data_IF_368663514600
#
_entry.id   IF_368663514600
#
_cell.length_a   1.000
_cell.length_b   1.000
_cell.length_c   1.000
_cell.angle_alpha   90.00
_cell.angle_beta   90.00
_cell.angle_gamma   90.00
#
_symmetry.space_group_name_H-M   'P 1'
#
loop_
_entity.id
_entity.type
_entity.pdbx_description
1 polymer ?
#
# COMPACT_ATOMS: atom_id res chain seq x y z
N UNK A 1 22.03 -19.68 2.37
CA UNK A 1 21.09 -19.29 2.53
C UNK A 1 21.05 -18.39 4.02
N UNK A 2 20.49 -17.04 3.75
CA UNK A 2 20.91 -15.84 4.72
C UNK A 2 20.00 -16.26 6.34
N UNK A 3 20.53 -16.88 7.27
CA UNK A 3 19.31 -17.18 8.49
C UNK A 3 19.11 -15.28 9.23
N UNK A 4 17.72 -16.09 10.02
CA UNK A 4 16.92 -14.57 10.17
C UNK A 4 18.11 -14.40 10.63
N UNK A 5 18.92 -14.23 11.84
CA UNK A 5 19.86 -13.98 12.68
C UNK A 5 20.97 -12.87 11.99
N UNK A 6 21.48 -13.61 10.61
CA UNK A 6 22.05 -13.02 9.87
C UNK A 6 21.64 -11.83 9.04
N UNK A 7 20.10 -11.98 8.94
CA UNK A 7 19.66 -10.76 8.22
C UNK A 7 19.54 -9.84 9.47
N UNK A 8 18.63 -10.61 10.62
CA UNK A 8 19.30 -8.98 11.76
C UNK A 8 20.13 -7.80 11.85
N UNK A 9 21.56 -8.50 11.55
CA UNK A 9 22.79 -8.08 11.81
C UNK A 9 22.91 -7.19 10.59
N UNK A 10 22.33 -7.13 9.65
CA UNK A 10 22.46 -6.07 8.34
C UNK A 10 21.29 -5.77 8.30
N UNK A 11 20.31 -5.45 9.16
CA UNK A 11 18.92 -4.35 9.24
C UNK A 11 19.67 -3.26 9.93
N UNK A 12 20.22 -1.89 9.22
CA UNK A 12 20.88 -0.88 9.87
C UNK A 12 19.97 -0.17 11.02
N UNK A 13 19.02 -0.27 11.20
CA UNK A 13 17.87 0.36 12.25
C UNK A 13 17.45 -0.88 13.18
N UNK A 14 18.51 -1.34 13.36
CA UNK A 14 17.71 -2.73 14.06
C UNK A 14 18.19 -2.73 15.74
N UNK A 15 18.72 -1.63 16.11
CA UNK A 15 18.79 -1.08 17.36
C UNK A 15 17.91 -0.16 17.73
N UNK A 16 16.83 0.39 16.65
CA UNK A 16 15.96 1.30 16.65
C UNK A 16 14.67 0.80 17.14
N UNK A 17 14.67 -0.09 16.26
CA UNK A 17 13.74 -1.09 15.92
C UNK A 17 13.34 -1.91 17.23
N UNK A 18 14.33 -2.61 18.01
CA UNK A 18 14.32 -3.19 19.78
C UNK A 18 14.59 -2.26 20.17
N UNK A 19 14.51 -0.85 20.31
CA UNK A 19 14.11 0.28 21.11
C UNK A 19 12.06 0.19 21.46
N UNK A 20 11.95 0.12 20.42
CA UNK A 20 10.46 -0.04 20.58
C UNK A 20 9.54 -1.47 21.45
N UNK A 21 9.42 -0.93 22.73
CA UNK A 21 8.98 -1.47 23.30
C UNK A 21 7.85 -2.57 23.78
N UNK A 22 6.85 -2.98 22.22
CA UNK A 22 5.84 -3.37 21.70
C UNK A 22 6.56 -4.50 21.06
N UNK A 23 7.85 -4.53 20.27
CA UNK A 23 8.38 -5.17 18.82
C UNK A 23 9.39 -6.04 19.95
N UNK A 24 9.69 -7.27 19.62
CA UNK A 24 10.36 -8.53 20.02
C UNK A 24 10.57 -9.49 18.85
N UNK A 25 11.91 -9.39 18.82
CA UNK A 25 12.76 -10.28 18.14
C UNK A 25 13.02 -11.09 18.18
N UNK A 26 13.83 -12.62 17.87
CA UNK A 26 14.36 -13.80 18.57
C UNK A 26 15.95 -13.16 18.07
N UNK A 27 16.35 -13.93 19.97
CA UNK A 27 15.99 -14.70 20.59
C UNK A 27 15.71 -13.72 22.00
N UNK A 28 15.48 -12.64 22.33
CA UNK A 28 15.11 -11.56 23.01
C UNK A 28 13.50 -11.70 23.05
N UNK A 29 12.83 -12.74 23.19
CA UNK A 29 11.34 -12.79 23.01
C UNK A 29 10.93 -13.33 24.39
N UNK A 30 10.30 -12.45 25.38
CA UNK A 30 9.92 -12.89 26.54
C UNK A 30 8.99 -14.42 25.92
N UNK A 31 9.26 -15.25 27.18
CA UNK A 31 8.60 -16.95 26.81
C UNK A 31 7.03 -16.61 27.13
N UNK A 32 6.36 -15.66 28.04
CA UNK A 32 5.39 -15.49 28.24
C UNK A 32 4.61 -14.70 27.17
N UNK A 33 5.23 -13.96 26.71
CA UNK A 33 4.27 -13.46 24.97
C UNK A 33 4.36 -14.15 23.72
N UNK A 34 5.38 -15.07 23.81
CA UNK A 34 5.64 -16.10 22.81
C UNK A 34 4.43 -16.87 23.17
N UNK A 35 4.20 -17.66 24.48
CA UNK A 35 3.16 -18.68 25.32
C UNK A 35 1.63 -17.93 24.73
N UNK A 36 1.93 -16.24 25.16
CA UNK A 36 0.29 -15.73 24.52
C UNK A 36 0.41 -15.75 22.88
N UNK A 37 1.22 -15.67 21.96
CA UNK A 37 1.44 -15.55 20.52
C UNK A 37 0.67 -17.06 20.15
N UNK A 38 1.28 -18.44 20.83
CA UNK A 38 0.88 -19.71 20.54
C UNK A 38 -0.79 -19.54 20.51
N UNK A 39 -1.46 -19.01 21.28
CA UNK A 39 -2.97 -19.52 20.93
C UNK A 39 -4.16 -18.32 19.53
N UNK A 40 -2.81 -18.17 18.76
CA UNK A 40 -3.54 -17.47 17.54
C UNK A 40 -2.48 -17.66 16.52
N UNK A 41 -1.65 -18.57 16.72
CA UNK A 41 -0.28 -19.59 15.86
C UNK A 41 -0.97 -20.92 15.44
N UNK A 42 -0.55 -21.58 14.37
CA UNK A 42 -1.21 -22.97 14.05
C UNK A 42 -1.05 -23.93 15.25
N UNK A 43 -1.52 -24.57 15.56
CA UNK A 43 -1.25 -25.94 16.97
C UNK A 43 0.34 -26.27 16.79
N UNK A 44 0.97 -27.21 15.43
CA UNK A 44 1.90 -27.34 15.53
C UNK A 44 3.57 -26.27 15.48
N UNK A 45 2.98 -24.92 15.51
CA UNK A 45 4.29 -24.14 15.45
C UNK A 45 4.81 -24.29 16.83
N UNK A 46 6.10 -24.46 16.73
CA UNK A 46 6.87 -24.43 17.93
C UNK A 46 7.09 -23.00 18.46
N UNK A 47 8.08 -22.89 20.05
CA UNK A 47 8.09 -21.88 20.46
C UNK A 47 9.29 -21.08 19.61
N UNK A 48 10.20 -21.40 18.97
CA UNK A 48 11.54 -21.03 18.25
C UNK A 48 10.97 -20.37 17.22
N UNK A 49 9.80 -21.14 16.55
CA UNK A 49 9.71 -20.69 14.90
C UNK A 49 9.14 -19.27 15.53
N UNK A 50 8.74 -18.86 16.37
CA UNK A 50 8.39 -17.33 16.44
C UNK A 50 9.39 -16.46 15.67
N UNK A 51 9.79 -15.20 15.04
CA UNK A 51 11.14 -14.58 14.51
C UNK A 51 10.88 -13.14 15.26
N UNK A 52 9.50 -12.73 15.29
CA UNK A 52 9.22 -11.28 15.34
C UNK A 52 7.99 -11.63 16.03
N UNK A 53 7.13 -10.54 17.07
CA UNK A 53 5.85 -10.71 18.22
C UNK A 53 6.09 -9.24 17.99
N UNK A 54 4.84 -8.61 17.87
CA UNK A 54 4.51 -7.10 17.64
C UNK A 54 2.92 -7.75 19.16
N UNK A 55 3.26 -7.06 20.68
CA UNK A 55 2.43 -7.09 21.38
C UNK A 55 1.11 -6.30 21.55
N UNK A 56 0.21 -6.49 21.33
CA UNK A 56 -0.98 -5.48 20.86
C UNK A 56 -2.11 -5.43 22.41
N UNK A 57 -1.62 -5.96 23.37
CA UNK A 57 -2.35 -6.40 24.46
C UNK A 57 -2.02 -5.13 25.49
N UNK A 58 -3.08 -4.46 25.98
CA UNK A 58 -2.93 -3.71 27.20
C UNK A 58 -2.21 -3.52 28.40
N UNK A 59 -2.66 -5.20 28.82
CA UNK A 59 -1.49 -5.51 29.83
C UNK A 59 -0.11 -6.59 29.48
N UNK A 60 0.66 -6.90 28.01
CA UNK A 60 1.58 -7.41 27.53
C UNK A 60 1.73 -8.88 27.64
N UNK A 61 0.60 -9.22 27.60
CA UNK A 61 0.71 -10.63 27.47
C UNK A 61 0.71 -11.53 26.26
N UNK A 62 0.84 -10.82 24.96
CA UNK A 62 1.04 -11.45 23.02
C UNK A 62 -0.21 -12.05 22.62
N UNK A 63 -1.52 -12.24 23.26
CA UNK A 63 -2.37 -12.82 22.87
C UNK A 63 -3.18 -12.17 21.52
N UNK A 64 -2.76 -10.64 21.66
CA UNK A 64 -3.20 -9.99 20.27
C UNK A 64 -1.99 -9.77 19.39
N UNK A 65 -1.68 -9.70 18.52
CA UNK A 65 -0.68 -8.70 17.66
C UNK A 65 -0.66 -9.54 16.67
N UNK A 66 0.67 -9.16 16.15
CA UNK A 66 0.84 -10.08 14.98
C UNK A 66 2.39 -10.35 15.14
N UNK A 67 2.47 -12.25 14.77
CA UNK A 67 4.02 -13.03 14.56
C UNK A 67 4.44 -13.53 13.31
N UNK A 68 5.47 -13.02 13.34
CA UNK A 68 6.26 -13.52 11.93
C UNK A 68 6.87 -14.93 12.16
N UNK A 69 6.33 -16.02 11.24
CA UNK A 69 7.21 -17.37 11.39
C UNK A 69 7.86 -17.31 9.90
N UNK A 70 8.43 -18.35 9.73
CA UNK A 70 9.26 -18.71 8.60
C UNK A 70 7.90 -19.23 7.24
N UNK A 71 6.74 -19.46 8.12
CA UNK A 71 5.66 -20.10 6.82
C UNK A 71 4.45 -18.78 6.74
N UNK A 72 4.53 -17.92 7.47
CA UNK A 72 3.86 -16.70 6.84
C UNK A 72 4.11 -15.15 8.35
N UNK A 73 3.49 -14.48 8.19
CA UNK A 73 2.38 -13.45 9.61
C UNK A 73 1.53 -14.24 9.84
N UNK A 74 0.87 -13.74 10.67
CA UNK A 74 -0.41 -14.44 11.79
C UNK A 74 -0.47 -12.47 12.48
N UNK A 75 -1.81 -12.84 12.30
CA UNK A 75 -2.23 -11.84 13.57
C UNK A 75 -3.80 -11.78 13.79
N UNK A 76 -3.22 -11.18 15.21
CA UNK A 76 -5.02 -10.87 15.68
C UNK A 76 -5.35 -9.77 16.82
N UNK A 77 -6.51 -9.25 16.00
CA UNK A 77 -7.15 -8.12 17.47
C UNK A 77 -7.81 -8.77 18.11
N UNK A 78 -8.34 -7.71 19.32
CA UNK A 78 -9.27 -7.77 20.14
C UNK A 78 -10.55 -8.37 19.94
N UNK A 79 -10.92 -9.50 20.84
CA UNK A 79 -12.13 -10.29 19.94
C UNK A 79 -12.12 -11.07 18.52
N UNK A 80 -11.52 -10.99 18.07
CA UNK A 80 -11.22 -11.39 17.07
C UNK A 80 -10.82 -12.78 16.70
N UNK A 81 -10.77 -12.94 15.28
CA UNK A 81 -9.86 -14.40 15.11
C UNK A 81 -8.88 -14.55 14.27
N UNK A 82 -8.19 -15.32 14.63
CA UNK A 82 -6.79 -14.98 13.80
C UNK A 82 -6.77 -14.92 12.30
N UNK A 83 -5.96 -14.26 12.09
CA UNK A 83 -5.30 -14.39 10.34
C UNK A 83 -4.59 -14.55 9.86
N UNK A 84 -4.04 -15.21 9.14
CA UNK A 84 -2.40 -15.69 8.56
C UNK A 84 -2.43 -14.85 6.98
N UNK A 85 -1.58 -14.36 7.10
CA UNK A 85 -0.93 -14.11 5.58
C UNK A 85 0.39 -15.08 4.94
N UNK A 86 0.43 -16.04 4.28
CA UNK A 86 1.42 -17.20 3.74
C UNK A 86 2.72 -16.08 3.25
N UNK A 87 3.71 -16.66 3.62
CA UNK A 87 5.05 -15.98 2.87
C UNK A 87 5.28 -16.01 1.75
N UNK A 88 4.94 -16.87 1.16
CA UNK A 88 4.73 -17.28 -0.50
C UNK A 88 4.14 -16.11 -0.72
N UNK A 89 2.66 -15.81 -0.11
CA UNK A 89 1.91 -14.29 -0.83
C UNK A 89 1.93 -13.19 -0.78
N UNK A 90 3.20 -12.74 0.04
CA UNK A 90 3.76 -11.40 0.60
C UNK A 90 4.68 -10.64 -0.31
N UNK A 91 3.69 -9.79 -1.19
CA UNK A 91 4.85 -9.56 -2.00
C UNK A 91 5.45 -8.03 -1.53
N UNK A 92 5.01 -6.90 -0.43
CA UNK A 92 4.73 -6.38 -0.10
C UNK A 92 4.86 -5.89 1.47
N UNK A 93 5.54 -5.05 2.21
CA UNK A 93 4.63 -4.85 3.41
C UNK A 93 5.55 -3.66 3.71
N UNK A 94 4.30 -2.32 3.76
CA UNK A 94 4.02 -1.00 4.45
C UNK A 94 3.78 -0.69 5.39
N UNK A 95 3.60 0.38 5.74
CA UNK A 95 2.83 0.92 6.91
C UNK A 95 1.73 2.69 6.18
N UNK A 96 0.45 2.30 7.08
CA UNK A 96 -0.53 3.58 6.93
C UNK A 96 -0.84 4.56 8.42
N UNK A 97 -0.69 5.14 8.37
CA UNK A 97 -0.89 6.30 9.84
C UNK A 97 -1.57 7.47 9.64
N UNK A 98 -2.77 6.76 10.13
CA UNK A 98 -3.98 8.13 10.73
C UNK A 98 -3.42 8.85 11.76
N UNK A 99 -4.37 10.11 12.04
CA UNK A 99 -4.23 10.45 13.63
C UNK A 99 -3.85 10.03 14.50
N UNK A 100 -4.98 8.97 14.58
CA UNK A 100 -5.12 7.96 15.71
C UNK A 100 -4.90 6.45 15.71
N UNK A 101 -4.86 6.12 14.06
CA UNK A 101 -4.41 4.85 13.57
C UNK A 101 -3.23 4.58 12.77
N UNK A 102 -2.88 3.21 13.22
CA UNK A 102 -0.96 2.58 12.53
C UNK A 102 -1.47 1.43 12.19
N UNK A 103 -1.24 1.41 11.12
CA UNK A 103 -1.27 0.09 9.93
C UNK A 103 -0.06 -0.55 9.52
N UNK A 104 0.43 -1.68 10.02
CA UNK A 104 1.12 -2.32 8.75
C UNK A 104 0.24 -2.75 7.11
N UNK A 105 0.30 -2.91 6.81
CA UNK A 105 -0.13 -3.15 5.67
C UNK A 105 0.82 -4.30 4.55
N UNK A 106 0.02 -5.66 4.50
CA UNK A 106 0.57 -6.35 3.66
C UNK A 106 -0.15 -6.59 2.32
N UNK A 107 0.76 -6.60 0.84
CA UNK A 107 0.25 -6.45 -0.03
C UNK A 107 -0.50 -5.68 -0.63
N UNK A 108 -0.07 -4.25 -0.12
CA UNK A 108 -1.40 -2.86 -0.10
C UNK A 108 -2.77 -3.20 0.35
N UNK A 109 -3.08 -4.21 0.38
CA UNK A 109 -4.63 -4.59 0.93
C UNK A 109 -4.61 -5.04 2.25
N UNK A 110 -4.43 -5.92 3.04
CA UNK A 110 -4.35 -6.17 4.19
C UNK A 110 -4.01 -5.21 5.39
N UNK A 111 -4.33 -4.52 5.85
CA UNK A 111 -4.56 -3.66 7.19
C UNK A 111 -4.51 -4.55 8.03
N UNK A 112 -3.23 -4.51 8.97
CA UNK A 112 -3.20 -5.17 10.37
C UNK A 112 -3.06 -3.79 11.58
N UNK A 113 -4.01 -3.47 12.27
CA UNK A 113 -3.70 -2.35 13.25
C UNK A 113 -2.94 -3.08 14.61
N UNK A 114 -1.86 -1.61 14.48
CA UNK A 114 -0.86 -1.95 15.59
C UNK A 114 -0.94 -0.71 16.33
N UNK A 115 -2.01 -0.75 17.48
CA UNK A 115 -1.95 0.79 18.66
C UNK A 115 -1.29 0.99 19.50
N UNK A 116 0.03 -0.44 20.04
CA UNK A 116 0.69 -0.58 20.53
C UNK A 116 2.14 0.40 20.30
N UNK A 117 2.87 0.03 19.39
CA UNK A 117 4.42 0.10 18.70
C UNK A 117 4.03 1.54 18.59
N UNK A 118 5.12 2.45 18.47
CA UNK A 118 5.70 3.93 18.16
C UNK A 118 5.22 3.61 16.67
N UNK A 119 4.94 5.08 16.23
CA UNK A 119 5.31 5.48 14.85
C UNK A 119 6.57 5.01 14.09
N UNK A 120 7.21 5.13 14.60
CA UNK A 120 8.89 4.74 14.27
C UNK A 120 9.02 3.84 14.46
N UNK A 121 8.59 3.14 15.33
CA UNK A 121 8.30 1.55 15.64
C UNK A 121 7.15 0.80 14.39
N UNK A 122 6.67 1.22 13.79
CA UNK A 122 5.76 0.51 12.77
C UNK A 122 6.48 0.66 11.25
N UNK A 123 6.90 2.10 11.45
CA UNK A 123 7.75 2.20 10.00
C UNK A 123 8.53 1.55 9.78
N UNK A 124 9.92 1.23 11.22
CA UNK A 124 10.75 0.37 11.35
C UNK A 124 10.61 -1.30 10.92
N UNK A 125 9.30 -1.30 11.54
CA UNK A 125 8.67 -2.92 11.56
C UNK A 125 8.29 -3.11 10.11
N UNK A 126 7.50 -2.14 9.26
CA UNK A 126 6.84 -2.48 8.09
C UNK A 126 8.59 -2.56 6.98
N UNK A 127 9.73 -1.44 7.34
CA UNK A 127 10.35 -1.79 6.46
C UNK A 127 11.30 -3.00 6.91
N UNK A 128 11.47 -3.13 7.99
CA UNK A 128 12.29 -4.56 7.97
C UNK A 128 11.61 -5.69 7.68
N UNK A 129 9.92 -6.16 8.05
CA UNK A 129 9.19 -7.09 7.44
C UNK A 129 9.71 -7.33 6.04
N UNK A 130 9.35 -6.31 5.19
CA UNK A 130 9.21 -5.95 3.93
C UNK A 130 11.02 -6.62 3.08
N UNK A 131 11.64 -6.10 3.73
CA UNK A 131 13.04 -6.88 3.81
C UNK A 131 13.55 -7.85 3.75
N UNK A 132 12.61 -8.53 4.72
CA UNK A 132 13.03 -9.91 5.13
C UNK A 132 12.13 -11.04 4.09
N UNK A 133 10.85 -10.34 3.78
CA UNK A 133 9.60 -11.22 2.84
C UNK A 133 10.26 -11.19 1.66
N UNK A 134 11.59 -10.29 0.71
CA UNK A 134 11.71 -9.87 -0.09
C UNK A 134 13.21 -11.18 -0.65
N UNK A 135 13.47 -11.16 0.73
CA UNK A 135 15.20 -11.89 0.53
C UNK A 135 14.39 -13.26 0.37
N UNK A 136 13.18 -13.65 1.01
CA UNK A 136 12.50 -15.08 1.08
C UNK A 136 11.87 -15.68 -0.60
N UNK A 137 11.88 -14.49 -0.97
CA UNK A 137 11.20 -14.58 -2.21
C UNK A 137 12.08 -14.70 -3.30
N UNK A 138 13.11 -14.16 -3.50
CA UNK A 138 14.42 -14.39 -4.39
C UNK A 138 15.31 -15.41 -4.06
N UNK A 139 15.25 -16.45 -2.90
CA UNK A 139 15.41 -17.95 -2.64
C UNK A 139 14.53 -19.08 -3.14
N UNK A 140 13.37 -18.64 -2.96
CA UNK A 140 11.87 -19.55 -3.29
C UNK A 140 11.86 -19.21 -4.84
N UNK A 141 12.07 -18.40 -5.28
CA UNK A 141 12.15 -17.90 -7.44
C UNK A 141 13.43 -18.85 -8.02
N UNK A 142 14.90 -19.09 -7.29
CA UNK A 142 15.75 -19.34 -7.73
C UNK A 142 15.38 -21.40 -8.03
N UNK A 143 14.67 -21.64 -7.84
CA UNK A 143 13.89 -23.05 -8.63
C UNK A 143 12.68 -23.09 -9.51
N UNK A 144 11.88 -22.03 -9.74
CA UNK A 144 10.75 -22.23 -10.30
C UNK A 144 10.51 -21.35 -11.69
N UNK A 145 11.86 -21.78 -13.05
CA UNK A 145 11.60 -20.92 -14.60
C UNK A 145 10.88 -22.31 -14.82
N UNK A 146 9.90 -22.14 -15.44
CA UNK A 146 8.75 -22.59 -16.81
C UNK A 146 7.54 -22.59 -17.01
N UNK A 147 7.17 -21.35 -17.37
CA UNK A 147 6.19 -21.41 -18.47
C UNK A 147 5.51 -20.10 -18.72
N UNK A 148 5.53 -19.47 -20.02
CA UNK A 148 4.92 -18.55 -20.73
C UNK A 148 3.60 -19.44 -21.29
N UNK A 149 2.55 -18.95 -21.54
CA UNK A 149 1.78 -18.78 -22.94
C UNK A 149 1.50 -17.26 -23.35
N UNK A 150 1.60 -17.41 -25.04
CA UNK A 150 1.20 -16.30 -26.09
C UNK A 150 -0.08 -16.58 -26.66
N UNK A 151 -0.88 -15.79 -26.99
CA UNK A 151 -1.42 -15.68 -28.32
C UNK A 151 -2.27 -14.41 -28.42
N UNK A 152 -2.83 -13.84 -29.58
CA UNK A 152 -3.21 -12.54 -30.31
C UNK A 152 -4.57 -12.73 -30.83
N UNK A 153 -5.16 -11.96 -31.44
CA UNK A 153 -5.68 -10.76 -31.53
C UNK A 153 -7.20 -10.51 -32.01
N UNK A 154 -7.72 -9.14 -31.57
CA UNK A 154 -8.77 -7.79 -32.14
C UNK A 154 -9.88 -8.17 -31.83
N UNK A 155 -10.33 -7.13 -31.23
CA UNK A 155 -11.27 -6.10 -32.25
C UNK A 155 -11.70 -4.71 -32.19
N UNK A 156 -11.88 -3.46 -33.19
CA UNK A 156 -12.03 -2.51 -32.72
C UNK A 156 -13.83 -2.25 -32.43
N UNK A 157 -14.07 -1.43 -31.99
CA UNK A 157 -15.28 -0.84 -31.24
C UNK A 157 -15.50 0.23 -29.99
N UNK A 158 -15.72 1.04 -30.32
CA UNK A 158 -15.99 2.08 -29.56
C UNK A 158 -15.83 1.62 -28.06
N UNK A 159 -15.12 1.52 -27.29
CA UNK A 159 -14.90 0.87 -25.81
C UNK A 159 -15.27 1.94 -24.47
N UNK A 160 -16.70 2.43 -24.23
CA UNK A 160 -16.79 2.65 -22.83
C UNK A 160 -15.68 1.99 -21.98
N UNK A 161 -15.16 2.68 -20.84
CA UNK A 161 -14.50 1.89 -20.01
C UNK A 161 -15.48 1.72 -18.82
N UNK A 162 -15.46 0.84 -18.42
CA UNK A 162 -16.38 0.07 -17.52
C UNK A 162 -15.90 0.84 -16.12
N UNK A 163 -16.57 1.55 -15.20
CA UNK A 163 -16.28 2.26 -13.96
C UNK A 163 -14.95 3.13 -13.95
N UNK A 164 -15.27 4.20 -14.34
CA UNK A 164 -14.01 5.03 -14.03
C UNK A 164 -14.28 5.62 -12.86
N UNK A 165 -15.08 5.61 -11.67
CA UNK A 165 -15.48 6.13 -10.20
C UNK A 165 -14.06 5.81 -9.58
N UNK A 166 -13.49 4.98 -9.58
CA UNK A 166 -12.21 5.50 -9.03
C UNK A 166 -11.23 6.10 -9.37
N UNK A 167 -11.12 6.13 -10.64
CA UNK A 167 -10.25 7.73 -11.17
C UNK A 167 -11.03 9.08 -11.00
N UNK A 168 -12.38 8.83 -11.11
CA UNK A 168 -12.81 10.51 -10.33
C UNK A 168 -12.87 10.80 -9.46
N UNK A 169 -12.52 9.69 -8.32
CA UNK A 169 -12.35 9.58 -6.29
C UNK A 169 -10.67 10.58 -6.60
N UNK A 170 -9.90 9.82 -7.31
CA UNK A 170 -8.33 10.23 -7.16
C UNK A 170 -8.42 11.88 -7.35
N UNK A 171 -9.04 12.33 -9.06
CA UNK A 171 -8.91 13.50 -9.24
C UNK A 171 -9.72 14.16 -8.44
N UNK A 172 -10.88 13.99 -7.54
CA UNK A 172 -11.21 14.51 -6.51
C UNK A 172 -10.16 14.76 -5.29
N UNK A 173 -9.25 13.64 -4.89
CA UNK A 173 -8.52 14.09 -3.34
C UNK A 173 -7.53 14.96 -4.33
N UNK A 174 -7.05 14.73 -5.50
CA UNK A 174 -6.00 15.81 -5.80
C UNK A 174 -6.36 17.02 -5.66
N UNK A 175 -7.54 17.02 -6.15
CA UNK A 175 -7.97 18.48 -6.26
C UNK A 175 -8.44 19.57 -5.04
N UNK A 176 -9.06 18.41 -3.96
CA UNK A 176 -9.92 19.15 -2.89
C UNK A 176 -8.57 19.50 -2.07
N UNK A 177 -8.20 18.12 -1.55
CA UNK A 177 -6.81 18.00 -0.47
C UNK A 177 -7.40 18.45 1.00
N UNK A 178 -6.88 18.77 2.21
CA UNK A 178 -7.24 18.40 3.25
C UNK A 178 -8.80 19.22 3.53
N UNK A 179 -8.80 20.66 3.01
CA UNK A 179 -10.17 21.25 3.50
C UNK A 179 -11.65 20.25 2.49
N UNK A 180 -11.31 19.65 1.69
CA UNK A 180 -12.33 18.97 1.14
C UNK A 180 -13.78 19.99 0.29
N UNK A 181 -13.24 21.16 0.22
CA UNK A 181 -14.42 22.36 -0.30
C UNK A 181 -14.62 22.64 -1.42
N UNK A 182 -15.95 21.91 -2.16
CA UNK A 182 -16.27 22.01 -3.89
C UNK A 182 -16.58 23.84 -4.14
N UNK A 183 -15.24 24.01 -4.32
CA UNK A 183 -15.45 25.87 -5.11
C UNK A 183 -15.93 25.71 -6.41
N UNK A 184 -16.77 26.54 -6.79
CA UNK A 184 -17.14 26.52 -8.38
C UNK A 184 -15.99 26.20 -9.53
N UNK A 185 -14.89 26.62 -9.35
CA UNK A 185 -13.96 26.49 -9.88
C UNK A 185 -13.54 25.23 -10.50
N UNK A 186 -13.44 24.70 -9.15
CA UNK A 186 -13.10 23.10 -8.77
C UNK A 186 -13.94 21.98 -9.66
N UNK A 187 -15.62 22.55 -9.44
CA UNK A 187 -16.30 21.73 -10.09
C UNK A 187 -16.19 21.83 -11.18
N UNK A 188 -16.18 22.87 -11.89
CA UNK A 188 -16.07 23.38 -13.50
C UNK A 188 -15.08 22.51 -14.17
N UNK A 189 -13.52 22.47 -12.81
CA UNK A 189 -12.47 21.76 -13.67
C UNK A 189 -12.77 20.12 -14.09
N UNK A 190 -13.47 19.50 -12.80
CA UNK A 190 -13.92 18.13 -12.92
C UNK A 190 -15.14 17.89 -13.53
N UNK A 191 -16.22 18.08 -14.13
CA UNK A 191 -17.15 18.22 -15.20
C UNK A 191 -15.89 18.05 -16.34
N UNK A 192 -14.94 18.97 -16.83
CA UNK A 192 -14.01 19.34 -18.21
C UNK A 192 -13.09 17.89 -17.75
N UNK A 193 -12.18 17.77 -16.89
CA UNK A 193 -11.49 16.04 -17.05
C UNK A 193 -12.47 15.47 -17.15
N UNK A 194 -13.62 15.19 -17.43
CA UNK A 194 -14.38 13.96 -17.18
C UNK A 194 -15.76 14.26 -18.92
N UNK A 195 -15.97 15.14 -19.02
CA UNK A 195 -16.39 15.22 -20.33
C UNK A 195 -15.97 14.85 -21.75
N UNK A 196 -15.81 13.76 -21.49
CA UNK A 196 -15.15 12.63 -22.70
C UNK A 196 -16.07 11.76 -23.31
N UNK A 197 -15.50 11.21 -24.84
CA UNK A 197 -16.41 10.20 -25.64
C UNK A 197 -16.55 8.73 -24.61
N UNK A 198 -15.61 8.52 -23.98
CA UNK A 198 -15.46 7.08 -23.47
C UNK A 198 -15.81 6.95 -21.62
N UNK A 199 -16.75 8.12 -21.44
CA UNK A 199 -17.34 8.41 -19.92
C UNK A 199 -18.82 7.84 -20.06
N UNK A 200 -19.11 6.81 -19.32
CA UNK A 200 -20.32 6.45 -19.88
C UNK A 200 -21.58 7.50 -18.51
N UNK A 201 -22.45 7.37 -18.66
CA UNK A 201 -23.69 8.00 -18.26
C UNK A 201 -23.87 7.82 -16.65
N UNK A 202 -23.41 6.86 -16.20
CA UNK A 202 -23.02 6.24 -14.68
C UNK A 202 -21.84 6.68 -13.92
N UNK A 203 -21.24 6.90 -14.46
CA UNK A 203 -19.61 7.92 -14.21
C UNK A 203 -20.00 9.39 -13.80
N UNK A 204 -20.95 9.71 -15.01
CA UNK A 204 -20.93 11.19 -15.16
C UNK A 204 -21.97 11.80 -14.07
N UNK A 205 -22.90 10.68 -13.52
CA UNK A 205 -24.28 10.72 -12.40
C UNK A 205 -23.52 11.01 -11.16
N UNK A 206 -22.75 9.88 -11.09
CA UNK A 206 -21.81 9.45 -10.03
C UNK A 206 -20.53 10.80 -9.61
N UNK A 207 -20.10 11.63 -10.64
CA UNK A 207 -19.77 12.55 -10.06
C UNK A 207 -20.45 13.80 -9.96
N UNK A 208 -21.93 13.64 -10.57
CA UNK A 208 -22.74 14.92 -10.55
C UNK A 208 -23.04 14.84 -8.89
N UNK A 209 -23.28 12.80 -7.97
CA UNK A 209 -23.75 13.30 -6.87
C UNK A 209 -22.26 13.58 -6.23
N UNK A 210 -21.08 13.19 -6.39
CA UNK A 210 -19.92 13.67 -5.89
C UNK A 210 -19.66 15.06 -5.43
N UNK A 211 -20.24 16.23 -6.17
CA UNK A 211 -19.55 17.22 -6.37
C UNK A 211 -21.10 18.25 -5.20
N UNK A 212 -21.72 17.39 -4.60
CA UNK A 212 -22.72 17.44 -4.14
C UNK A 212 -22.57 17.35 -2.86
N UNK A 213 -21.60 16.50 -2.17
CA UNK A 213 -21.14 16.00 -1.00
C UNK A 213 -19.69 16.21 -0.80
N UNK A 214 -19.62 16.64 0.79
CA UNK A 214 -18.35 16.45 1.39
C UNK A 214 -18.18 15.29 1.74
N UNK A 215 -17.14 14.81 1.03
CA UNK A 215 -16.42 13.76 1.15
C UNK A 215 -14.60 13.29 2.15
N UNK A 216 -14.73 12.91 3.17
CA UNK A 216 -13.69 12.30 3.29
C UNK A 216 -12.60 11.44 2.44
N UNK A 217 -11.48 11.85 1.75
CA UNK A 217 -11.20 10.24 0.73
C UNK A 217 -9.76 9.79 1.31
N UNK A 218 -9.72 8.86 1.71
CA UNK A 218 -8.29 8.35 1.74
C UNK A 218 -7.49 8.24 0.83
N UNK A 219 -6.31 8.39 1.04
CA UNK A 219 -5.35 8.39 -0.55
C UNK A 219 -5.35 6.74 -1.13
N UNK A 220 -5.24 6.06 0.45
CA UNK A 220 -4.46 4.66 -0.14
C UNK A 220 -5.89 4.00 -0.57
N UNK A 221 -7.34 3.57 0.52
CA UNK A 221 -8.62 3.22 -0.32
C UNK A 221 -8.75 3.72 -1.74
N UNK A 222 -8.52 4.91 -2.25
CA UNK A 222 -8.70 5.23 -4.13
C UNK A 222 -7.94 4.57 -4.42
N UNK A 223 -6.25 4.42 -4.43
CA UNK A 223 -5.36 3.47 -4.65
C UNK A 223 -6.31 1.77 -4.87
N UNK A 224 -6.20 1.56 -3.60
CA UNK A 224 -7.03 -0.27 -3.78
C UNK A 224 -8.18 0.15 -4.79
N UNK A 225 -9.24 1.12 -4.78
CA UNK A 225 -10.24 1.11 -5.67
C UNK A 225 -9.56 1.00 -7.76
N UNK A 226 -8.46 1.82 -7.49
CA UNK A 226 -7.77 1.95 -8.90
C UNK A 226 -7.14 0.84 -9.34
N UNK A 227 -6.72 0.20 -8.46
CA UNK A 227 -6.13 -1.27 -8.69
C UNK A 227 -7.20 -2.27 -9.09
N UNK A 228 -8.17 -2.34 -8.48
CA UNK A 228 -9.37 -3.27 -8.73
C UNK A 228 -9.66 -2.82 -10.34
N UNK A 229 -9.70 -2.26 -10.66
CA UNK A 229 -10.04 -1.55 -12.05
C UNK A 229 -8.72 -1.54 -13.00
N UNK A 230 -7.49 -1.78 -12.66
CA UNK A 230 -6.04 -1.49 -13.51
C UNK A 230 -6.14 -2.65 -15.22
N UNK A 231 -7.03 -3.45 -14.73
CA UNK A 231 -7.09 -4.49 -16.17
C UNK A 231 -8.00 -4.36 -16.87
N UNK A 232 -9.04 -3.30 -16.71
CA UNK A 232 -9.95 -2.47 -17.50
C UNK A 232 -9.49 -1.51 -18.34
N UNK A 233 -8.47 -0.80 -17.80
CA UNK A 233 -7.86 0.35 -18.49
C UNK A 233 -6.94 0.21 -19.65
N UNK A 234 -6.82 0.95 -20.60
CA UNK A 234 -6.04 0.74 -21.59
C UNK A 234 -4.49 1.48 -21.25
N UNK A 235 -3.62 1.09 -21.58
CA UNK A 235 -2.36 1.77 -21.37
C UNK A 235 -1.96 2.72 -21.44
N UNK A 236 -2.30 3.21 -22.83
CA UNK A 236 -2.23 4.93 -23.29
C UNK A 236 -3.10 5.44 -22.54
N UNK A 237 -4.22 5.13 -22.02
CA UNK A 237 -4.92 5.96 -21.11
C UNK A 237 -4.48 6.00 -19.93
N UNK A 238 -3.69 4.99 -19.27
CA UNK A 238 -2.96 5.30 -17.67
C UNK A 238 -1.65 5.89 -17.88
N UNK A 239 -0.93 6.06 -18.74
CA UNK A 239 -0.30 7.15 -19.36
C UNK A 239 -0.65 8.22 -19.19
N UNK A 240 -1.90 8.76 -19.55
CA UNK A 240 -2.61 10.21 -20.00
C UNK A 240 -2.88 10.17 -18.74
N UNK A 241 -3.13 9.13 -18.07
CA UNK A 241 -3.78 9.99 -16.52
C UNK A 241 -2.62 10.50 -15.55
N UNK A 242 -1.62 9.25 -15.66
CA UNK A 242 -0.65 9.90 -14.66
C UNK A 242 0.19 11.27 -15.34
N UNK A 243 0.33 11.87 -16.69
CA UNK A 243 0.77 13.09 -16.92
C UNK A 243 -0.62 14.12 -16.17
N UNK A 244 -1.85 13.58 -16.73
CA UNK A 244 -2.94 14.62 -15.79
C UNK A 244 -2.84 14.70 -14.33
N UNK A 245 -2.53 13.51 -13.22
CA UNK A 245 -2.57 13.44 -12.20
C UNK A 245 -1.20 14.58 -11.55
N UNK A 246 0.02 15.08 -12.91
CA UNK A 246 1.16 15.44 -12.30
C UNK A 246 0.96 16.88 -12.23
N UNK A 247 -0.40 17.47 -13.40
CA UNK A 247 -0.97 18.55 -13.62
C UNK A 247 -1.79 18.99 -12.61
N UNK A 248 -2.51 17.92 -12.23
CA UNK A 248 -3.20 18.54 -10.90
C UNK A 248 -2.69 18.55 -10.02
N UNK A 249 -1.34 18.18 -9.17
CA UNK A 249 -0.75 18.21 -8.24
C UNK A 249 0.20 19.22 -8.38
N UNK A 250 0.52 20.13 -9.60
CA UNK A 250 1.40 20.96 -9.83
C UNK A 250 -0.03 22.40 -9.34
N UNK A 251 -0.79 21.99 -10.24
CA UNK A 251 -2.02 23.14 -9.93
C UNK A 251 -2.30 23.60 -8.41
N UNK A 252 -1.78 22.34 -7.79
CA UNK A 252 -2.30 22.57 -6.28
C UNK A 252 -1.08 22.61 -5.32
N UNK A 253 -0.10 22.82 -5.72
CA UNK A 253 1.09 23.32 -5.54
C UNK A 253 1.42 22.17 -4.14
N UNK A 254 1.57 20.86 -4.76
CA UNK A 254 1.82 19.90 -4.21
C UNK A 254 3.77 20.14 -3.70
N UNK A 255 3.66 19.70 -2.22
CA UNK A 255 5.03 19.52 -1.47
C UNK A 255 5.93 18.69 -2.57
N UNK A 256 7.31 18.78 -2.82
CA UNK A 256 7.50 18.13 -4.38
C UNK A 256 8.10 16.55 -4.11
N UNK A 257 8.78 16.42 -2.26
CA UNK A 257 8.83 15.28 -1.77
C UNK A 257 7.31 13.87 -1.96
N UNK A 258 6.26 14.74 -1.53
CA UNK A 258 4.63 14.04 -1.35
C UNK A 258 4.26 14.11 -2.67
N UNK A 259 4.38 14.94 -3.55
CA UNK A 259 3.74 14.47 -5.12
C UNK A 259 4.93 13.49 -5.60
N UNK A 260 5.86 13.35 -5.67
CA UNK A 260 6.93 12.00 -6.21
C UNK A 260 6.57 11.10 -5.54
N UNK A 261 6.46 11.16 -4.71
CA UNK A 261 5.91 9.63 -3.75
C UNK A 261 4.32 8.99 -4.24
N UNK A 262 3.57 10.00 -3.95
CA UNK A 262 2.24 9.80 -4.58
C UNK A 262 1.98 9.95 -6.04
N UNK A 263 2.83 10.22 -6.98
CA UNK A 263 3.19 9.94 -8.41
C UNK A 263 3.08 8.60 -8.44
N UNK A 264 4.47 7.98 -7.69
CA UNK A 264 5.01 6.37 -8.02
C UNK A 264 4.08 5.75 -7.41
N UNK A 265 3.25 5.83 -6.37
CA UNK A 265 2.00 5.04 -6.07
C UNK A 265 1.09 5.17 -6.82
N UNK A 266 0.45 5.83 -7.46
CA UNK A 266 -0.52 6.10 -8.50
C UNK A 266 -0.23 5.31 -9.45
N UNK A 267 1.34 5.52 -10.59
CA UNK A 267 1.98 4.56 -11.22
C UNK A 267 2.11 3.34 -11.08
N UNK A 268 1.91 2.89 -9.80
CA UNK A 268 1.83 1.40 -9.57
C UNK A 268 0.75 0.50 -9.78
N UNK A 269 -0.33 1.41 -9.09
CA UNK A 269 -2.07 0.77 -9.10
C UNK A 269 -2.52 1.34 -10.38
N UNK A 270 -2.03 2.42 -11.63
CA UNK A 270 -2.12 2.00 -12.76
C UNK A 270 -1.27 0.61 -14.09
N UNK A 271 -0.61 0.28 -13.26
CA UNK A 271 0.09 -1.25 -13.74
C UNK A 271 1.07 -0.63 -14.39
N UNK A 272 1.60 0.90 -14.18
CA UNK A 272 2.75 1.41 -15.28
C UNK A 272 4.26 1.15 -14.82
N UNK A 273 5.04 0.80 -15.38
CA UNK A 273 6.31 0.37 -14.81
C UNK A 273 7.23 2.00 -14.59
N UNK A 274 8.06 1.24 -13.46
CA UNK A 274 9.01 1.71 -13.00
C UNK A 274 9.98 2.91 -14.54
N UNK A 275 10.02 2.48 -15.15
CA UNK A 275 10.81 3.28 -15.81
C UNK A 275 10.23 4.14 -16.67
N UNK A 276 9.19 3.64 -17.26
CA UNK A 276 7.82 4.13 -17.75
C UNK A 276 7.59 5.90 -17.16
N UNK A 277 6.81 5.48 -15.71
CA UNK A 277 6.77 6.53 -14.57
C UNK A 277 8.01 7.51 -14.44
N UNK A 278 9.34 7.19 -14.21
CA UNK A 278 10.42 8.17 -14.34
C UNK A 278 10.03 8.93 -15.18
N UNK A 279 10.13 8.43 -16.86
CA UNK A 279 10.09 9.09 -17.84
C UNK A 279 9.08 10.13 -18.38
N UNK A 280 7.83 9.70 -17.54
CA UNK A 280 6.59 10.81 -17.58
C UNK A 280 7.29 12.02 -16.73
N UNK A 281 7.47 11.33 -15.15
CA UNK A 281 8.26 12.38 -14.36
C UNK A 281 9.11 13.30 -14.58
N UNK A 282 10.33 13.31 -15.24
CA UNK A 282 10.92 13.78 -16.14
C UNK A 282 10.54 14.73 -17.20
N UNK A 283 9.28 14.66 -17.62
CA UNK A 283 8.59 15.71 -18.66
C UNK A 283 8.31 16.83 -17.92
N UNK A 284 8.13 16.75 -16.46
CA UNK A 284 7.53 18.31 -15.29
C UNK A 284 8.95 18.44 -14.71
N UNK A 285 9.42 19.63 -14.43
CA UNK A 285 10.39 20.09 -14.50
C UNK A 285 9.87 20.66 -12.45
N UNK A 286 8.93 20.90 -12.09
CA UNK A 286 8.40 21.22 -10.84
C UNK A 286 8.76 20.36 -9.97
N UNK A 287 8.80 18.78 -10.60
CA UNK A 287 8.91 17.50 -9.00
C UNK A 287 10.30 17.04 -9.54
N UNK A 288 11.15 17.80 -10.54
CA UNK A 288 12.62 17.37 -10.78
C UNK A 288 13.74 18.59 -10.26
N UNK A 289 13.65 19.07 -9.24
CA UNK A 289 13.95 20.34 -9.14
C UNK A 289 13.91 20.28 -7.50
N UNK A 290 15.41 19.38 -6.85
CA UNK A 290 15.54 19.64 -5.53
C UNK A 290 17.08 18.98 -5.18
N UNK A 291 17.88 19.98 -6.26
CA UNK A 291 19.15 19.93 -5.40
C UNK A 291 19.88 21.22 -6.06
N UNK A 292 19.99 21.95 -5.42
CA UNK A 292 20.84 23.09 -5.65
C UNK A 292 21.25 23.56 -4.02
#
# INVERSE_FOLDING_TARGET
>A
MMDFNQFKQQFQQIELLQADPAIFLTPQIPMNKILGAMSYLPPQTKPEEVLVLVDETVFGHGKNGLCLTTQGIYFKEAFANANVYPMKAITSVGYSMGMLSKHLVINGTVKVTLAQPEKAGIRLLADFLNQYCSIQKTQTDSFASTQQPQNQPQNQGNHTIPNLQPIIKLYTYLLLGWRGEWTDQVREMMRRLFDRDFVNSQDQAFLGCLMQQDQQFDFFDILDEVTAIQDSLPPELCHRLLEEVLVLMEKRNFEIDVARNHFFQISTALNVDQATATSILAQFPAFIAGNI
#
